data_IF_915589856184
#
_entry.id   IF_915589856184
#
_cell.length_a   1.000
_cell.length_b   1.000
_cell.length_c   1.000
_cell.angle_alpha   90.00
_cell.angle_beta   90.00
_cell.angle_gamma   90.00
#
_symmetry.space_group_name_H-M   'P 1'
#
loop_
_entity.id
_entity.type
_entity.pdbx_description
1 polymer ?
#
# COMPACT_ATOMS: atom_id res chain seq x y z
N UNK A 1 -26.52 -8.81 8.92
CA UNK A 1 -25.21 -9.90 8.56
C UNK A 1 -24.59 -9.82 10.54
N UNK A 2 -24.36 -11.12 11.13
CA UNK A 2 -23.29 -11.22 12.25
C UNK A 2 -21.67 -10.86 11.44
N UNK A 3 -21.80 -9.59 12.62
CA UNK A 3 -20.42 -8.59 12.94
C UNK A 3 -19.09 -10.07 12.86
N UNK A 4 -18.31 -9.91 11.61
CA UNK A 4 -17.17 -10.98 12.12
C UNK A 4 -16.01 -10.31 12.69
N UNK A 5 -15.91 -11.19 13.76
CA UNK A 5 -14.35 -10.20 14.52
C UNK A 5 -12.88 -11.03 14.11
N UNK A 6 -12.63 -9.84 13.76
CA UNK A 6 -10.96 -10.33 13.22
C UNK A 6 -9.98 -11.39 14.10
N UNK A 7 -10.81 -12.02 15.26
CA UNK A 7 -10.17 -12.94 15.96
C UNK A 7 -10.84 -14.47 15.39
N UNK A 8 -11.91 -14.43 15.28
CA UNK A 8 -12.25 -15.76 14.49
C UNK A 8 -11.85 -16.31 13.03
N UNK A 9 -11.20 -15.08 12.72
CA UNK A 9 -10.22 -15.17 10.95
C UNK A 9 -9.79 -16.71 11.25
N UNK A 10 -10.34 -17.25 10.29
CA UNK A 10 -8.82 -18.86 9.86
C UNK A 10 -7.37 -18.38 9.08
N UNK A 11 -6.67 -18.51 9.45
CA UNK A 11 -5.42 -18.43 9.23
C UNK A 11 -5.24 -19.15 7.39
N UNK A 12 -6.20 -19.69 6.95
CA UNK A 12 -6.32 -19.48 5.21
C UNK A 12 -6.95 -18.69 4.88
N UNK A 13 -7.86 -18.43 5.10
CA UNK A 13 -8.36 -16.50 5.14
C UNK A 13 -7.56 -15.28 4.72
N UNK A 14 -6.82 -15.61 6.12
CA UNK A 14 -6.13 -14.42 6.46
C UNK A 14 -4.80 -14.12 5.45
N UNK A 15 -4.42 -15.77 5.24
CA UNK A 15 -3.66 -16.09 3.99
C UNK A 15 -4.11 -15.49 2.71
N UNK A 16 -5.19 -15.87 2.28
CA UNK A 16 -5.81 -15.80 0.99
C UNK A 16 -6.05 -14.08 0.98
N UNK A 17 -6.51 -13.19 1.63
CA UNK A 17 -6.87 -11.73 1.34
C UNK A 17 -5.20 -11.31 1.67
N UNK A 18 -4.38 -11.58 2.45
CA UNK A 18 -3.16 -11.34 2.18
C UNK A 18 -2.76 -11.23 0.99
N UNK A 19 -2.64 -12.60 0.14
CA UNK A 19 -2.15 -12.88 -1.23
C UNK A 19 -3.11 -11.78 -1.97
N UNK A 20 -4.33 -11.69 -2.22
CA UNK A 20 -5.05 -10.90 -2.87
C UNK A 20 -4.97 -9.26 -2.87
N UNK A 21 -4.41 -8.90 -1.75
CA UNK A 21 -4.04 -7.51 -1.84
C UNK A 21 -2.48 -7.19 -2.12
N UNK A 22 -1.56 -8.49 -2.04
CA UNK A 22 0.01 -7.83 -2.21
C UNK A 22 -0.07 -7.96 -3.61
N UNK A 23 -0.68 -8.19 -4.22
CA UNK A 23 -0.99 -8.27 -5.71
C UNK A 23 -0.71 -6.97 -6.52
N UNK A 24 -1.25 -6.15 -5.33
CA UNK A 24 -1.31 -4.67 -5.79
C UNK A 24 -0.47 -3.65 -5.03
N UNK A 25 0.48 -4.44 -4.39
CA UNK A 25 1.56 -3.70 -3.24
C UNK A 25 2.45 -3.85 -3.80
N UNK A 26 3.39 -2.61 -3.84
CA UNK A 26 5.08 -2.78 -4.49
C UNK A 26 5.69 -1.85 -3.20
N UNK A 27 7.29 -2.16 -3.40
CA UNK A 27 8.03 -1.58 -2.30
C UNK A 27 8.91 -0.21 -3.24
N UNK A 28 9.63 1.02 -2.96
CA UNK A 28 10.59 1.51 -3.17
C UNK A 28 11.90 1.43 -2.32
N UNK A 29 12.37 0.71 -3.22
CA UNK A 29 14.13 0.56 -2.84
C UNK A 29 14.99 1.50 -3.80
N UNK A 30 16.12 2.08 -2.84
CA UNK A 30 17.25 3.06 -3.54
C UNK A 30 18.45 2.14 -3.13
N UNK A 31 18.82 1.80 -4.17
CA UNK A 31 20.13 1.62 -4.48
C UNK A 31 21.34 2.30 -3.57
N UNK A 32 21.70 1.84 -2.75
CA UNK A 32 23.45 2.73 -2.72
C UNK A 32 24.62 1.96 -2.84
N UNK A 33 25.79 2.68 -2.78
CA UNK A 33 27.01 1.86 -3.33
C UNK A 33 27.97 2.31 -2.30
N UNK A 34 28.18 1.21 -1.70
CA UNK A 34 29.46 1.60 -0.69
C UNK A 34 30.52 0.21 -0.68
N UNK A 35 31.64 0.89 -0.86
CA UNK A 35 33.00 -0.53 -0.80
C UNK A 35 32.93 -1.10 -1.69
N UNK A 36 32.87 -1.00 -2.70
CA UNK A 36 32.68 -2.23 -4.12
C UNK A 36 31.18 -3.12 -3.68
N UNK A 37 29.97 -2.79 -3.02
CA UNK A 37 28.96 -3.32 -2.45
C UNK A 37 27.73 -2.88 -3.18
N UNK A 38 27.09 -3.65 -3.70
CA UNK A 38 25.28 -3.07 -3.52
C UNK A 38 24.44 -2.92 -2.91
N UNK A 39 24.22 -2.02 -2.03
CA UNK A 39 23.33 -2.13 -1.25
C UNK A 39 21.30 -1.92 -1.39
N UNK A 40 20.78 -2.15 -0.90
CA UNK A 40 18.79 -1.49 -1.04
C UNK A 40 18.28 -1.25 0.33
N UNK A 41 18.26 -0.22 0.05
CA UNK A 41 17.02 0.42 1.47
C UNK A 41 15.63 0.95 1.02
N UNK A 42 14.54 0.19 1.69
CA UNK A 42 13.03 0.13 1.64
C UNK A 42 13.37 2.08 2.17
N UNK A 43 12.44 2.94 0.89
CA UNK A 43 11.95 4.35 0.96
C UNK A 43 10.37 4.43 1.22
N UNK A 44 9.53 3.46 1.36
CA UNK A 44 8.43 3.69 1.09
C UNK A 44 8.02 2.41 0.51
N UNK A 45 6.63 2.32 0.39
CA UNK A 45 5.47 2.03 -0.32
C UNK A 45 4.34 2.44 -1.57
N UNK A 46 3.66 1.53 -1.88
CA UNK A 46 2.68 2.05 -3.08
C UNK A 46 1.77 0.73 -3.13
N UNK A 47 0.64 1.66 -3.95
CA UNK A 47 -0.44 0.80 -4.66
C UNK A 47 -0.20 0.83 -5.27
N UNK A 48 -0.61 -0.15 -6.50
CA UNK A 48 -0.09 -0.07 -8.37
C UNK A 48 -2.04 0.26 -8.64
N UNK A 49 -2.17 1.45 -9.22
CA UNK A 49 -3.08 1.93 -9.68
C UNK A 49 -3.30 2.03 -10.84
N UNK A 50 -4.93 2.15 -11.45
CA UNK A 50 -4.93 2.44 -12.85
C UNK A 50 -5.90 3.36 -13.68
N UNK A 51 -5.79 4.53 -14.14
CA UNK A 51 -7.19 5.24 -14.05
C UNK A 51 -6.89 5.46 -15.76
N UNK A 52 -8.01 4.98 -16.28
CA UNK A 52 -8.23 4.86 -17.38
C UNK A 52 -6.89 4.11 -18.29
N UNK A 53 -6.20 4.91 -19.20
CA UNK A 53 -5.27 4.03 -20.10
C UNK A 53 -4.02 4.03 -19.30
N UNK A 54 -3.55 4.77 -17.84
CA UNK A 54 -2.18 5.54 -17.57
C UNK A 54 -2.63 4.33 -15.84
N UNK A 55 -1.35 3.71 -15.76
CA UNK A 55 -0.41 3.14 -14.71
C UNK A 55 -0.42 3.91 -13.67
N UNK A 56 -0.18 3.99 -12.55
CA UNK A 56 0.72 4.76 -11.59
C UNK A 56 0.66 4.41 -10.49
N UNK A 57 1.48 4.69 -9.30
CA UNK A 57 1.68 3.59 -8.04
C UNK A 57 1.34 5.27 -7.08
N UNK A 58 0.21 4.98 -6.71
CA UNK A 58 -0.77 5.47 -5.23
C UNK A 58 0.56 5.63 -4.07
N UNK A 59 0.96 6.35 -3.84
CA UNK A 59 2.06 6.55 -2.38
C UNK A 59 1.96 8.17 -1.46
N UNK A 60 2.37 7.91 -0.47
CA UNK A 60 2.26 9.27 0.40
C UNK A 60 3.08 10.43 -0.81
N UNK A 61 3.62 11.48 -0.13
CA UNK A 61 3.77 12.77 -0.49
C UNK A 61 5.49 12.64 -0.39
N UNK A 62 5.17 12.28 1.02
CA UNK A 62 7.13 12.40 1.85
C UNK A 62 7.67 11.14 1.25
N UNK A 63 7.13 10.19 1.02
CA UNK A 63 7.97 8.90 -0.33
C UNK A 63 8.10 9.74 -1.27
N UNK A 64 7.36 10.34 -1.57
CA UNK A 64 8.10 10.73 -3.32
C UNK A 64 9.39 11.45 -2.95
N UNK A 65 9.22 12.65 -2.10
CA UNK A 65 10.57 13.14 -1.70
C UNK A 65 11.40 12.56 -1.27
N UNK A 66 11.70 11.36 -0.80
CA UNK A 66 12.96 10.25 -0.68
C UNK A 66 13.08 9.28 -1.55
N UNK A 67 12.50 9.46 -3.21
CA UNK A 67 13.25 8.43 -3.98
C UNK A 67 14.05 9.34 -4.78
N UNK A 68 14.74 8.86 -5.59
CA UNK A 68 15.88 9.33 -6.39
C UNK A 68 15.35 10.36 -7.42
N UNK A 69 15.97 11.42 -7.73
CA UNK A 69 15.65 12.45 -8.65
C UNK A 69 15.77 12.11 -10.15
N UNK A 70 16.91 11.26 -10.37
CA UNK A 70 17.67 10.85 -11.31
C UNK A 70 18.26 8.98 -11.19
N UNK A 71 19.12 8.41 -12.58
CA UNK A 71 18.62 7.36 -12.21
C UNK A 71 17.76 5.94 -11.94
N UNK A 72 18.41 5.22 -11.36
CA UNK A 72 17.93 3.88 -11.03
C UNK A 72 16.80 4.11 -9.75
N UNK A 73 15.55 3.57 -9.58
CA UNK A 73 14.92 3.30 -9.05
C UNK A 73 14.09 1.88 -8.52
N UNK A 74 14.82 1.17 -7.46
CA UNK A 74 14.40 -0.19 -7.47
C UNK A 74 12.83 -0.14 -6.52
N UNK A 75 12.58 -1.41 -7.63
CA UNK A 75 11.08 -1.79 -7.70
C UNK A 75 10.78 -3.34 -6.87
N UNK A 76 10.10 -3.27 -5.32
CA UNK A 76 10.10 -4.31 -4.38
C UNK A 76 8.65 -5.30 -4.96
N UNK A 77 8.87 -6.13 -5.59
CA UNK A 77 8.01 -7.31 -6.50
C UNK A 77 7.62 -8.45 -5.18
N UNK A 78 7.95 -8.26 -4.06
CA UNK A 78 7.59 -9.76 -3.42
C UNK A 78 6.24 -10.30 -3.52
N UNK A 79 6.60 -11.77 -3.23
CA UNK A 79 7.59 -12.65 -3.18
C UNK A 79 8.59 -12.87 -4.16
N UNK A 80 8.30 -11.73 -5.31
CA UNK A 80 9.43 -12.33 -6.11
C UNK A 80 10.72 -11.86 -5.99
N UNK A 81 11.75 -13.13 -6.22
CA UNK A 81 13.14 -12.83 -6.22
C UNK A 81 13.50 -11.79 -7.45
N UNK A 82 14.27 -10.70 -7.38
CA UNK A 82 14.95 -9.93 -8.33
C UNK A 82 14.94 -8.50 -8.01
N UNK A 83 16.63 -7.86 -8.60
CA UNK A 83 16.67 -6.62 -8.53
C UNK A 83 15.92 -6.55 -9.88
N UNK A 84 14.57 -5.37 -9.35
CA UNK A 84 13.71 -5.12 -10.53
C UNK A 84 13.95 -3.26 -10.63
N UNK A 85 14.56 -2.46 -11.68
CA UNK A 85 14.76 -1.41 -11.57
C UNK A 85 14.02 -0.69 -12.85
N UNK A 86 13.54 0.40 -12.35
CA UNK A 86 12.93 1.35 -14.03
C UNK A 86 13.59 2.92 -13.22
N UNK A 87 14.42 3.52 -14.72
CA UNK A 87 14.99 5.17 -14.84
C UNK A 87 13.52 5.85 -14.55
N UNK A 88 14.46 6.71 -13.66
CA UNK A 88 13.65 7.84 -13.07
C UNK A 88 13.20 8.68 -14.05
N UNK A 89 14.15 9.35 -15.06
CA UNK A 89 13.66 9.56 -16.01
C UNK A 89 12.76 9.16 -17.17
N UNK A 90 12.35 8.11 -16.84
CA UNK A 90 11.02 7.54 -17.14
C UNK A 90 9.64 7.31 -16.61
N UNK A 91 10.03 8.22 -15.50
CA UNK A 91 8.53 8.49 -14.26
C UNK A 91 8.33 9.89 -14.49
N UNK A 92 7.05 9.77 -13.81
CA UNK A 92 6.72 11.00 -13.17
C UNK A 92 6.40 11.36 -11.97
N UNK A 93 7.02 12.03 -11.09
CA UNK A 93 6.38 12.41 -9.35
C UNK A 93 5.21 13.52 -9.33
N UNK A 94 4.09 12.77 -9.07
CA UNK A 94 3.00 13.66 -9.45
C UNK A 94 3.01 14.10 -7.58
N UNK A 95 3.11 15.24 -7.12
CA UNK A 95 2.75 16.04 -6.05
C UNK A 95 1.36 16.21 -5.71
N UNK A 96 0.51 15.40 -5.29
CA UNK A 96 -0.61 15.61 -5.06
C UNK A 96 -0.67 16.71 -3.91
N UNK A 97 -0.33 16.42 -2.85
CA UNK A 97 -0.90 17.28 -2.17
C UNK A 97 0.00 16.69 -0.60
N UNK A 98 0.74 17.89 0.04
CA UNK A 98 1.45 17.23 1.56
C UNK A 98 1.11 17.83 2.74
N UNK A 99 -0.13 18.75 2.73
CA UNK A 99 -0.06 19.42 4.31
C UNK A 99 1.37 20.29 4.84
N UNK A 100 0.85 20.77 5.92
CA UNK A 100 1.69 20.95 6.99
C UNK A 100 2.38 20.76 7.87
N UNK A 101 1.16 19.71 8.54
CA UNK A 101 1.50 18.57 9.84
C UNK A 101 1.57 17.72 9.27
N UNK A 102 2.50 16.36 9.44
CA UNK A 102 2.53 15.53 8.75
C UNK A 102 1.65 14.21 9.34
N UNK A 103 0.89 14.46 10.79
CA UNK A 103 0.29 13.79 11.33
C UNK A 103 -1.33 13.88 10.84
N UNK A 104 -1.60 15.38 10.32
CA UNK A 104 -2.83 15.73 9.62
C UNK A 104 -2.88 15.33 8.51
N UNK A 105 -1.35 15.47 7.43
CA UNK A 105 -1.67 14.93 5.98
C UNK A 105 -2.14 15.99 5.67
N UNK A 106 -2.61 16.28 3.82
CA UNK A 106 -3.25 15.18 3.10
C UNK A 106 -2.08 14.27 3.00
N UNK A 107 -0.87 14.57 2.63
CA UNK A 107 0.59 13.46 2.12
C UNK A 107 0.00 12.80 1.05
N UNK A 108 -0.64 12.88 0.08
CA UNK A 108 -0.61 12.30 -0.97
C UNK A 108 0.38 12.57 -2.28
N UNK A 109 0.32 11.51 -2.76
CA UNK A 109 1.46 11.36 -4.03
C UNK A 109 1.01 10.47 -5.00
N UNK A 110 1.95 10.38 -6.49
CA UNK A 110 1.52 9.10 -7.58
C UNK A 110 2.68 9.21 -8.26
N UNK A 111 3.61 8.14 -8.40
CA UNK A 111 4.61 7.76 -9.48
C UNK A 111 3.47 7.17 -10.50
N UNK A 112 3.89 8.58 -11.36
CA UNK A 112 2.98 7.69 -13.05
C UNK A 112 4.28 6.97 -13.75
N UNK A 113 3.66 6.30 -14.26
CA UNK A 113 4.55 4.94 -14.83
C UNK A 113 4.57 5.00 -16.24
N UNK A 114 5.56 4.79 -16.87
CA UNK A 114 5.39 4.55 -18.53
C UNK A 114 4.41 3.74 -18.69
N UNK A 115 3.79 4.44 -20.16
CA UNK A 115 2.82 3.56 -21.19
C UNK A 115 3.33 2.26 -21.33
N UNK A 116 4.45 2.10 -21.46
CA UNK A 116 4.95 0.33 -21.79
C UNK A 116 5.27 0.10 -20.41
N UNK A 117 5.05 -0.58 -20.03
CA UNK A 117 6.12 -1.03 -18.56
C UNK A 117 6.59 -2.44 -18.29
N UNK A 118 7.81 -2.71 -18.18
CA UNK A 118 8.53 -3.71 -17.70
C UNK A 118 7.54 -5.12 -17.65
N UNK A 119 7.68 -6.45 -18.79
CA UNK A 119 6.84 -7.11 -18.61
C UNK A 119 6.89 -8.03 -17.44
N UNK A 120 7.93 -7.86 -16.48
CA UNK A 120 7.91 -8.76 -15.48
C UNK A 120 7.20 -8.06 -14.45
N UNK A 121 6.75 -6.83 -14.18
CA UNK A 121 5.82 -6.25 -13.72
C UNK A 121 4.28 -6.53 -13.73
N UNK A 122 3.97 -6.24 -15.38
CA UNK A 122 2.56 -6.90 -15.36
C UNK A 122 2.76 -8.29 -15.22
N UNK A 123 3.28 -9.37 -15.80
CA UNK A 123 3.07 -10.66 -15.47
C UNK A 123 3.15 -11.17 -13.81
N UNK A 124 3.25 -10.53 -13.06
CA UNK A 124 3.88 -10.45 -11.53
C UNK A 124 2.96 -9.18 -10.53
N UNK A 125 2.50 -8.60 -10.70
CA UNK A 125 1.48 -7.41 -10.21
C UNK A 125 0.24 -7.00 -10.72
N UNK A 126 -0.74 -6.70 -9.89
CA UNK A 126 -1.99 -6.32 -10.59
C UNK A 126 -1.86 -4.66 -10.38
N UNK A 127 -3.06 -3.69 -10.96
CA UNK A 127 -3.57 -2.17 -11.05
C UNK A 127 -4.77 -2.33 -10.53
N UNK A 128 -4.98 -2.07 -9.64
CA UNK A 128 -6.47 -1.84 -8.93
C UNK A 128 -6.87 -0.40 -10.05
N UNK A 129 -8.18 -1.07 -10.68
CA UNK A 129 -8.67 -0.02 -11.56
C UNK A 129 -9.70 1.31 -10.51
N UNK A 130 -8.79 2.67 -10.44
CA UNK A 130 -10.23 3.09 -9.62
C UNK A 130 -11.28 4.03 -10.52
N UNK A 131 -11.57 3.52 -11.45
CA UNK A 131 -12.73 3.87 -12.38
C UNK A 131 -13.39 2.77 -12.15
N UNK A 132 -13.12 1.79 -12.39
CA UNK A 132 -14.58 0.74 -11.54
C UNK A 132 -14.56 0.79 -10.66
N UNK A 133 -13.74 0.77 -9.76
CA UNK A 133 -13.76 1.05 -7.93
C UNK A 133 -15.31 1.82 -7.66
N UNK A 134 -14.44 2.99 -8.06
CA UNK A 134 -15.06 4.17 -8.25
C UNK A 134 -16.63 4.10 -8.38
N UNK A 135 -16.99 3.83 -9.72
CA UNK A 135 -18.75 3.17 -10.20
C UNK A 135 -19.12 2.11 -9.21
N UNK A 136 -18.14 1.56 -8.42
CA UNK A 136 -18.54 0.61 -7.88
C UNK A 136 -18.93 1.23 -6.27
N UNK A 137 -18.23 2.06 -5.66
CA UNK A 137 -18.94 2.67 -4.59
C UNK A 137 -20.09 3.93 -4.76
N UNK A 138 -20.14 4.46 -5.81
CA UNK A 138 -21.03 5.57 -6.22
C UNK A 138 -22.14 4.81 -6.65
N UNK A 139 -22.46 3.60 -7.12
CA UNK A 139 -23.45 2.36 -6.97
C UNK A 139 -23.74 2.09 -5.98
N UNK A 140 -23.43 2.46 -4.69
CA UNK A 140 -23.85 1.81 -3.28
C UNK A 140 -22.64 1.47 -2.09
N UNK A 141 -22.19 2.50 -1.84
CA UNK A 141 -21.21 2.43 -0.46
C UNK A 141 -21.28 1.44 0.44
N UNK A 142 -20.26 0.41 0.80
CA UNK A 142 -20.52 0.03 1.73
C UNK A 142 -20.24 0.06 2.82
N UNK A 143 -20.94 0.22 4.06
CA UNK A 143 -20.69 0.47 5.58
C UNK A 143 -19.41 0.39 5.77
N UNK A 144 -18.74 0.81 6.77
CA UNK A 144 -17.17 0.74 7.53
C UNK A 144 -17.23 -0.64 8.41
N UNK A 145 -18.24 -0.65 8.43
CA UNK A 145 -18.38 -2.34 9.60
C UNK A 145 -18.46 -3.74 8.46
N UNK A 146 -19.13 -3.51 7.18
CA UNK A 146 -18.95 -4.29 5.92
C UNK A 146 -17.91 -5.09 5.98
N UNK A 147 -18.02 -6.31 6.08
CA UNK A 147 -16.86 -7.39 5.99
C UNK A 147 -15.27 -6.86 6.61
N UNK A 148 -13.96 -7.15 6.64
CA UNK A 148 -12.49 -6.61 6.84
C UNK A 148 -11.86 -5.56 6.20
N UNK A 149 -10.61 -4.86 7.00
CA UNK A 149 -10.12 -4.15 6.28
C UNK A 149 -8.52 -4.91 6.44
N UNK A 150 -8.02 -4.64 5.05
CA UNK A 150 -6.58 -4.87 5.37
C UNK A 150 -5.51 -4.15 4.72
N UNK A 151 -4.30 -3.64 5.96
CA UNK A 151 -4.01 -2.62 5.25
C UNK A 151 -2.63 -3.31 4.79
N UNK A 152 -1.96 -3.08 3.09
CA UNK A 152 -1.00 -3.70 2.43
C UNK A 152 0.32 -3.00 2.37
N UNK A 153 1.42 -2.99 2.82
CA UNK A 153 2.77 -2.64 2.60
C UNK A 153 3.85 -3.44 2.52
N UNK A 154 5.16 -2.25 3.20
CA UNK A 154 6.07 -2.90 2.84
C UNK A 154 6.52 -2.67 4.64
N UNK A 155 7.40 -2.89 4.85
CA UNK A 155 8.11 -2.52 6.11
C UNK A 155 9.46 -2.75 6.49
N UNK A 156 9.99 -1.71 6.73
CA UNK A 156 11.98 -1.78 7.00
C UNK A 156 11.97 -2.34 8.46
N UNK A 157 11.50 -2.54 9.02
CA UNK A 157 12.10 -3.19 10.27
C UNK A 157 11.88 -4.42 10.35
N UNK A 158 11.07 -4.54 9.16
CA UNK A 158 11.12 -6.49 9.29
C UNK A 158 12.18 -6.60 8.05
N UNK A 159 12.80 -5.57 7.39
CA UNK A 159 13.85 -6.20 5.96
C UNK A 159 15.21 -7.02 6.90
N UNK A 160 15.70 -7.97 6.11
CA UNK A 160 16.67 -8.91 6.49
C UNK A 160 17.97 -9.23 5.63
N UNK A 161 19.12 -9.07 5.82
CA UNK A 161 20.04 -9.47 5.45
C UNK A 161 19.84 -10.62 5.42
N UNK A 162 20.53 -11.92 4.12
CA UNK A 162 20.89 -13.37 4.20
C UNK A 162 22.30 -13.46 3.39
N UNK A 163 22.67 -14.33 3.71
CA UNK A 163 23.69 -15.17 3.28
C UNK A 163 23.89 -15.06 1.74
N UNK A 164 24.62 -14.62 1.23
CA UNK A 164 24.77 -14.66 -0.28
C UNK A 164 24.28 -17.04 -1.34
N UNK A 165 23.24 -16.33 -1.78
CA UNK A 165 22.52 -17.24 -2.48
C UNK A 165 22.03 -17.34 -3.80
N UNK A 166 22.04 -18.63 -4.60
CA UNK A 166 20.62 -18.30 -5.65
C UNK A 166 21.59 -17.69 -6.92
N UNK A 167 22.80 -17.64 -6.37
CA UNK A 167 23.80 -16.74 -7.65
C UNK A 167 23.94 -15.60 -7.05
N UNK A 168 23.49 -14.63 -6.44
CA UNK A 168 23.40 -13.56 -6.14
C UNK A 168 24.59 -12.94 -4.66
N UNK A 169 25.43 -12.14 -5.24
CA UNK A 169 26.16 -12.08 -4.30
C UNK A 169 25.99 -10.84 -2.98
N UNK A 170 24.24 -10.61 -2.86
CA UNK A 170 23.56 -9.93 -1.56
C UNK A 170 22.35 -10.54 -1.89
N UNK A 171 21.43 -11.07 -1.07
CA UNK A 171 20.35 -10.86 -0.88
C UNK A 171 20.11 -10.73 0.39
N UNK A 172 19.05 -10.01 0.30
CA UNK A 172 18.01 -8.77 1.21
C UNK A 172 16.61 -9.29 1.00
N UNK A 173 15.74 -9.59 1.69
CA UNK A 173 14.47 -9.77 2.28
C UNK A 173 13.98 -8.38 2.25
N UNK A 174 12.57 -7.87 1.56
CA UNK A 174 11.72 -7.13 2.07
C UNK A 174 10.54 -7.73 2.48
N UNK A 175 10.04 -7.33 3.70
CA UNK A 175 8.71 -8.28 3.78
C UNK A 175 7.75 -7.21 4.08
N UNK A 176 6.31 -8.06 3.03
CA UNK A 176 5.26 -7.42 3.20
C UNK A 176 4.29 -7.27 4.22
N UNK A 177 3.59 -6.35 4.85
CA UNK A 177 2.92 -6.38 6.15
C UNK A 177 1.33 -6.43 5.71
N UNK A 178 0.32 -7.18 6.12
CA UNK A 178 -0.88 -7.54 5.69
C UNK A 178 -2.03 -7.57 7.00
N UNK A 179 -2.25 -6.53 8.21
CA UNK A 179 -2.43 -7.09 9.22
C UNK A 179 -4.08 -6.53 8.68
N UNK A 180 -4.88 -7.45 9.29
CA UNK A 180 -6.53 -7.50 8.87
C UNK A 180 -7.21 -6.97 10.55
N UNK A 181 -8.15 -6.42 10.17
CA UNK A 181 -8.70 -5.65 11.39
C UNK A 181 -9.83 -4.74 10.95
N UNK A 182 -10.08 -3.87 11.91
CA UNK A 182 -11.44 -2.99 11.55
C UNK A 182 -10.77 -1.14 11.83
N UNK A 183 -11.46 -0.18 11.38
CA UNK A 183 -11.19 0.63 10.77
C UNK A 183 -11.74 1.71 11.65
N UNK A 184 -12.00 2.78 12.38
CA UNK A 184 -12.59 4.08 12.51
C UNK A 184 -12.45 5.17 11.64
N UNK A 185 -13.37 5.83 11.67
CA UNK A 185 -13.79 7.01 10.98
C UNK A 185 -12.95 8.12 11.64
N UNK A 186 -12.35 9.07 10.84
CA UNK A 186 -11.42 10.18 12.03
C UNK A 186 -12.15 11.05 11.25
N UNK A 187 -11.93 12.76 11.60
CA UNK A 187 -12.90 13.60 11.34
C UNK A 187 -11.99 13.99 9.79
N UNK A 188 -12.97 14.44 9.08
CA UNK A 188 -12.36 15.42 7.54
C UNK A 188 -11.56 15.91 7.90
N UNK A 189 -10.65 16.77 7.18
CA UNK A 189 -9.65 18.06 7.79
C UNK A 189 -9.83 18.35 5.97
N UNK A 190 -10.41 19.81 5.75
CA UNK A 190 -10.43 20.34 4.24
C UNK A 190 -11.23 19.47 3.50
N UNK A 191 -10.43 18.99 2.27
CA UNK A 191 -11.47 18.26 1.78
C UNK A 191 -10.64 17.06 1.36
N UNK A 192 -10.04 16.77 2.09
CA UNK A 192 -9.74 15.30 2.68
C UNK A 192 -10.76 14.73 4.00
N UNK A 193 -10.96 12.82 3.15
CA UNK A 193 -11.67 12.43 4.37
C UNK A 193 -10.17 11.56 4.89
N UNK A 194 -10.64 10.48 6.15
CA UNK A 194 -9.68 10.04 6.83
C UNK A 194 -10.07 8.70 7.31
N UNK A 195 -9.27 7.83 7.62
CA UNK A 195 -9.73 6.82 8.19
C UNK A 195 -8.36 6.48 9.50
N UNK A 196 -8.91 5.49 10.47
CA UNK A 196 -7.84 5.07 11.07
C UNK A 196 -8.01 3.64 11.43
N UNK A 197 -6.71 3.12 11.09
CA UNK A 197 -6.56 1.79 11.38
C UNK A 197 -5.75 1.46 12.60
N UNK A 198 -6.18 0.72 13.66
CA UNK A 198 -5.43 0.39 14.82
C UNK A 198 -4.66 -0.97 14.84
N UNK A 199 -3.10 -0.85 15.28
CA UNK A 199 -2.16 -2.01 15.06
C UNK A 199 -2.08 -2.56 16.15
N UNK A 200 -1.84 -3.19 16.68
CA UNK A 200 -1.39 -3.86 18.14
C UNK A 200 0.11 -3.92 18.06
N UNK A 201 1.01 -3.84 19.42
CA UNK A 201 1.66 -3.53 19.62
C UNK A 201 2.14 -4.24 20.93
N UNK A 202 3.42 -4.43 21.23
CA UNK A 202 3.62 -5.14 23.07
C UNK A 202 3.80 -6.28 22.60
N UNK A 203 4.44 -7.09 24.11
CA UNK A 203 4.96 -8.57 24.29
C UNK A 203 4.56 -9.87 22.99
N UNK A 204 3.09 -9.64 23.25
CA UNK A 204 2.26 -10.53 22.40
C UNK A 204 1.92 -10.42 20.85
N UNK A 205 2.17 -9.16 20.66
CA UNK A 205 2.14 -8.67 18.88
C UNK A 205 3.54 -9.26 18.71
N UNK A 206 3.24 -9.60 17.05
CA UNK A 206 4.59 -10.17 16.08
C UNK A 206 5.09 -8.62 15.59
N UNK A 207 4.08 -7.76 15.70
CA UNK A 207 4.20 -6.35 15.12
C UNK A 207 5.49 -5.31 15.69
N UNK A 208 6.56 -4.66 14.90
CA UNK A 208 7.76 -4.12 15.45
C UNK A 208 6.93 -2.51 15.96
N UNK A 209 7.33 -2.18 16.87
CA UNK A 209 7.15 -0.96 17.48
C UNK A 209 7.48 0.28 16.12
N UNK A 210 7.44 0.24 15.06
CA UNK A 210 7.88 1.11 14.01
C UNK A 210 7.17 0.09 12.83
N UNK A 211 6.46 0.78 12.20
CA UNK A 211 5.62 0.55 10.93
C UNK A 211 6.41 1.03 9.57
N UNK A 212 7.14 2.01 10.01
CA UNK A 212 7.68 2.86 9.01
C UNK A 212 8.29 2.04 7.63
N UNK A 213 7.92 2.32 6.55
CA UNK A 213 8.13 1.74 4.97
C UNK A 213 6.66 1.59 4.50
N UNK A 214 5.79 1.49 5.46
CA UNK A 214 4.24 1.09 4.93
C UNK A 214 3.54 2.02 4.65
N UNK A 215 4.19 3.45 4.69
CA UNK A 215 3.70 4.91 3.69
C UNK A 215 3.07 4.71 2.39
N UNK A 216 2.22 4.77 1.72
CA UNK A 216 1.50 4.93 0.60
C UNK A 216 1.50 3.54 0.33
N UNK A 217 1.08 2.42 1.26
CA UNK A 217 0.37 0.74 1.72
C UNK A 217 -1.16 1.00 1.46
N UNK A 218 -1.55 0.46 0.61
CA UNK A 218 -3.41 0.59 0.28
C UNK A 218 -4.33 -0.11 1.37
N UNK A 219 -5.19 0.70 1.86
CA UNK A 219 -5.84 0.64 3.03
C UNK A 219 -7.27 -0.64 2.40
N UNK A 220 -7.36 -1.63 2.25
CA UNK A 220 -8.57 -2.25 1.55
C UNK A 220 -9.59 -2.38 2.50
N UNK A 221 -10.88 -2.60 1.40
CA UNK A 221 -12.32 -3.07 2.61
C UNK A 221 -12.54 -4.54 1.88
N UNK A 222 -12.60 -5.76 2.01
CA UNK A 222 -12.91 -7.00 1.56
C UNK A 222 -13.93 -7.41 2.21
N UNK A 223 -15.22 -7.77 1.26
CA UNK A 223 -16.53 -7.88 1.12
C UNK A 223 -16.29 -9.55 1.24
N UNK A 224 -17.20 -9.91 2.04
CA UNK A 224 -16.89 -11.37 2.55
C UNK A 224 -18.35 -11.91 1.90
N UNK A 225 -18.73 -13.18 2.13
CA UNK A 225 -19.76 -13.96 1.55
C UNK A 225 -19.61 -15.69 2.06
N UNK A 226 -20.78 -15.71 2.82
CA UNK A 226 -20.40 -17.41 3.45
C UNK A 226 -21.43 -18.20 2.45
N UNK A 227 -20.53 -19.50 1.76
CA UNK A 227 -21.13 -19.95 1.02
C UNK A 227 -21.88 -20.98 1.49
N UNK A 228 -22.36 -21.81 1.02
CA UNK A 228 -23.66 -22.99 1.47
C UNK A 228 -23.06 -23.59 1.73
N UNK A 229 -21.51 -24.24 1.81
CA UNK A 229 -20.84 -25.22 2.27
C UNK A 229 -20.46 -24.36 4.07
N UNK A 230 -20.82 -23.35 4.32
CA UNK A 230 -20.38 -22.64 5.51
C UNK A 230 -18.80 -22.01 5.16
N UNK A 231 -18.34 -22.23 3.95
CA UNK A 231 -16.87 -21.35 4.17
C UNK A 231 -16.70 -19.98 3.75
N UNK A 232 -16.43 -19.06 4.31
CA UNK A 232 -16.18 -17.99 4.22
C UNK A 232 -15.76 -17.35 3.09
N UNK A 233 -15.09 -16.67 2.16
CA UNK A 233 -14.46 -16.15 1.39
C UNK A 233 -15.06 -14.84 0.93
N UNK A 234 -13.46 -14.24 -0.20
CA UNK A 234 -13.78 -12.67 -0.49
C UNK A 234 -14.52 -12.86 -1.57
N UNK A 235 -15.37 -11.71 -1.79
CA UNK A 235 -16.41 -11.22 -3.07
C UNK A 235 -15.94 -10.19 -3.35
N UNK A 236 -15.65 -9.55 -3.05
CA UNK A 236 -15.04 -8.23 -3.49
C UNK A 236 -14.26 -7.36 -2.82
N UNK A 237 -13.00 -6.66 -3.29
CA UNK A 237 -12.04 -6.07 -2.59
C UNK A 237 -11.57 -4.84 -3.50
N UNK A 238 -11.89 -3.32 -2.12
CA UNK A 238 -12.32 -2.40 -2.86
C UNK A 238 -10.69 -1.68 -1.90
N UNK A 239 -10.02 -1.05 -2.67
CA UNK A 239 -9.28 0.07 -2.59
C UNK A 239 -10.22 1.33 -1.45
N UNK A 240 -10.19 1.17 -0.43
CA UNK A 240 -10.44 2.39 0.30
C UNK A 240 -9.85 3.14 1.05
N UNK A 241 -8.46 3.08 0.77
CA UNK A 241 -7.87 3.99 1.38
C UNK A 241 -6.22 3.69 1.21
N UNK A 242 -5.80 4.80 1.86
CA UNK A 242 -3.91 4.73 1.57
C UNK A 242 -3.10 5.26 3.16
N UNK A 243 -2.61 4.13 3.34
CA UNK A 243 -1.42 5.18 4.38
C UNK A 243 -0.63 5.84 4.47
N UNK A 244 -0.35 6.82 5.90
CA UNK A 244 0.89 7.87 5.34
C UNK A 244 1.30 8.45 6.75
N UNK A 245 0.72 7.96 7.69
CA UNK A 245 1.30 8.23 8.65
C UNK A 245 1.25 7.08 9.90
N UNK A 246 1.84 7.03 10.89
CA UNK A 246 1.94 5.78 12.23
C UNK A 246 1.81 6.98 13.29
N UNK A 247 0.64 7.19 14.30
CA UNK A 247 0.72 7.67 15.85
C UNK A 247 1.64 6.85 17.03
N UNK A 248 1.40 7.66 17.67
CA UNK A 248 1.93 6.93 18.82
C UNK A 248 1.79 5.98 19.32
N UNK A 249 2.56 4.83 19.92
CA UNK A 249 1.83 3.75 20.61
C UNK A 249 1.58 3.98 22.10
N UNK A 250 0.48 4.11 22.68
CA UNK A 250 -0.14 4.40 23.31
C UNK A 250 -1.24 3.01 24.13
N UNK A 251 -1.18 2.35 25.15
CA UNK A 251 -1.61 1.25 25.39
C UNK A 251 -1.14 0.42 24.70
N UNK A 252 -0.27 0.15 24.22
CA UNK A 252 0.13 -1.32 23.42
C UNK A 252 -0.65 -0.92 21.70
N UNK A 253 -1.65 0.26 21.13
CA UNK A 253 -2.19 0.30 20.12
C UNK A 253 -1.56 1.53 19.47
N UNK A 254 -1.03 1.28 17.98
CA UNK A 254 -0.65 2.65 16.96
C UNK A 254 -1.38 2.97 16.58
N UNK A 255 -2.44 3.92 15.82
CA UNK A 255 -3.19 4.62 15.04
C UNK A 255 -2.54 4.30 13.74
N UNK A 256 -3.14 3.94 13.07
CA UNK A 256 -2.35 4.52 11.50
C UNK A 256 -3.42 5.32 10.81
N UNK A 257 -3.14 6.16 10.43
CA UNK A 257 -3.88 7.27 9.67
C UNK A 257 -3.54 7.04 8.41
N UNK A 258 -4.82 7.21 7.57
CA UNK A 258 -5.21 6.45 6.25
C UNK A 258 -5.94 7.66 5.55
N UNK A 259 -5.54 8.11 4.28
CA UNK A 259 -7.09 8.49 3.37
C UNK A 259 -8.40 7.43 3.14
N UNK A 260 -9.09 8.44 3.45
CA UNK A 260 -10.53 7.17 2.79
C UNK A 260 -10.79 7.58 1.74
N UNK A 261 -11.81 7.00 1.10
CA UNK A 261 -12.84 6.58 -0.55
C UNK A 261 -12.70 7.94 -1.23
N UNK A 262 -12.90 9.35 -0.64
CA UNK A 262 -13.35 10.65 -0.83
C UNK A 262 -11.88 11.01 -1.51
N UNK A 263 -10.71 10.81 -0.48
CA UNK A 263 -9.47 11.48 -1.26
C UNK A 263 -8.68 10.11 -1.77
N UNK A 264 -9.02 8.77 -1.86
CA UNK A 264 -8.39 8.00 -3.38
C UNK A 264 -9.05 8.40 -4.75
N UNK A 265 -10.63 8.70 -4.47
CA UNK A 265 -11.17 8.25 -5.66
C UNK A 265 -11.60 9.81 -6.32
N UNK A 266 -11.86 10.62 -5.51
CA UNK A 266 -11.88 12.20 -6.09
C UNK A 266 -10.92 13.19 -6.14
N UNK A 267 -10.02 13.22 -5.57
CA UNK A 267 -8.76 13.99 -5.50
C UNK A 267 -7.62 13.23 -6.12
N UNK A 268 -7.04 11.65 -5.70
CA UNK A 268 -5.79 10.94 -6.46
C UNK A 268 -6.21 10.31 -8.03
N UNK A 269 -7.09 10.00 -8.14
CA UNK A 269 -7.87 9.82 -9.43
C UNK A 269 -8.13 10.68 -10.36
N UNK A 270 -8.90 11.43 -10.12
CA UNK A 270 -8.96 12.69 -10.98
C UNK A 270 -7.42 13.68 -11.12
N UNK A 271 -6.41 13.61 -10.10
CA UNK A 271 -5.32 14.40 -10.33
C UNK A 271 -4.47 13.41 -11.39
N UNK A 272 -4.56 11.75 -11.32
CA UNK A 272 -3.71 10.96 -11.94
C UNK A 272 -4.12 11.43 -13.64
N UNK A 273 -5.58 11.52 -13.47
CA UNK A 273 -6.36 11.85 -14.94
C UNK A 273 -5.98 13.26 -15.51
N UNK A 274 -5.84 13.99 -14.52
CA UNK A 274 -5.35 15.53 -15.36
C UNK A 274 -3.84 15.29 -15.68
N UNK A 275 -2.93 14.14 -14.91
CA UNK A 275 -1.38 14.30 -15.46
C UNK A 275 -1.39 14.10 -16.77
N UNK A 276 -2.10 13.74 -17.49
CA UNK A 276 -1.72 12.78 -18.51
C UNK A 276 -2.43 14.01 -19.88
N UNK A 277 -3.00 14.94 -19.55
CA UNK A 277 -3.74 16.11 -19.86
C UNK A 277 -2.55 17.36 -19.99
N UNK A 278 -1.82 17.53 -19.60
CA UNK A 278 -0.36 18.59 -19.44
C UNK A 278 0.83 17.63 -20.33
#
# INVERSE_FOLDING_TARGET
MAELVPSDLSQSLASEIGQLVAAFSIGFAQASRSSNQLDAHLRGSGTLVQVRSTRAILTAHHVLDALPTSGELGLIMSPYVGAHTVEVEALQYLKIARGTEDEQGPDLGAVILPAVLPSSLTAKKSFANLDKHWERIASGQPELRDGLWCLCGLQDALTRDFEPALGFKKLKRFAGFCPIGQVNEAPPIENYDYLSFPIPHGPNSPMPGNIGGTSGGGLWQILLKQEADCRIRPVDCLLSGLAFYQGPIENGWSRVRCHGRKSVYDIARNAIQNAIAM
#
